data_IF_626985083231
#
_entry.id   IF_626985083231
#
_cell.length_a   1.000
_cell.length_b   1.000
_cell.length_c   1.000
_cell.angle_alpha   90.00
_cell.angle_beta   90.00
_cell.angle_gamma   90.00
#
_symmetry.space_group_name_H-M   'P 1'
#
loop_
_entity.id
_entity.type
_entity.pdbx_description
1 polymer ?
#
# COMPACT_ATOMS: atom_id res chain seq x y z
N UNK A 1 -3.13 1.45 9.62
CA UNK A 1 -2.59 0.15 8.46
C UNK A 1 -3.62 0.18 7.62
N UNK A 2 -4.89 -0.74 8.18
CA UNK A 2 -6.01 -0.83 7.74
C UNK A 2 -6.12 0.38 6.19
N UNK A 3 -6.51 1.21 6.42
CA UNK A 3 -6.88 2.14 5.05
C UNK A 3 -5.69 2.42 3.92
N UNK A 4 -4.69 2.01 4.63
CA UNK A 4 -3.49 2.18 3.49
C UNK A 4 -3.61 0.61 2.61
N UNK A 5 -4.07 0.08 3.29
CA UNK A 5 -4.17 -1.48 2.67
C UNK A 5 -5.61 -1.21 1.50
N UNK A 6 -6.84 -0.34 2.30
CA UNK A 6 -7.69 -0.64 1.00
C UNK A 6 -7.56 0.46 0.16
N UNK A 7 -6.92 1.98 0.47
CA UNK A 7 -6.39 2.77 -0.80
C UNK A 7 -5.21 2.13 -1.97
N UNK A 8 -4.55 1.14 -1.72
CA UNK A 8 -3.34 0.35 -2.56
C UNK A 8 -4.43 -0.78 -2.95
N UNK A 9 -5.34 -1.39 -2.52
CA UNK A 9 -6.14 -2.77 -3.01
C UNK A 9 -6.80 -1.58 -4.02
N UNK A 10 -7.82 -0.78 -3.60
CA UNK A 10 -8.69 0.01 -4.75
C UNK A 10 -8.01 0.51 -5.80
N UNK A 11 -6.62 1.50 -5.71
CA UNK A 11 -5.72 2.16 -7.00
C UNK A 11 -5.50 0.85 -8.05
N UNK A 12 -5.00 -0.70 -6.99
CA UNK A 12 -4.20 -1.89 -7.93
C UNK A 12 -5.64 -2.28 -8.99
N UNK A 13 -6.81 -2.38 -8.14
CA UNK A 13 -8.10 -2.82 -8.72
C UNK A 13 -8.55 -1.82 -9.71
N UNK A 14 -8.37 -0.47 -10.13
CA UNK A 14 -8.49 0.24 -10.72
C UNK A 14 -7.44 0.59 -11.72
N UNK A 15 -6.31 -0.07 -12.07
CA UNK A 15 -5.64 -0.34 -12.60
C UNK A 15 -4.32 0.52 -12.20
N UNK A 16 -3.87 0.87 -11.03
CA UNK A 16 -2.51 1.65 -10.81
C UNK A 16 -1.68 0.63 -10.80
N UNK A 17 -0.21 0.75 -10.60
CA UNK A 17 0.73 0.31 -10.53
C UNK A 17 1.44 0.64 -9.21
N UNK A 18 1.28 1.86 -8.40
CA UNK A 18 1.94 2.01 -6.95
C UNK A 18 1.08 3.02 -6.37
N UNK A 19 1.50 3.04 -4.79
CA UNK A 19 0.73 4.11 -4.50
C UNK A 19 1.95 4.83 -3.37
N UNK A 20 1.96 6.28 -3.61
CA UNK A 20 2.47 7.21 -2.94
C UNK A 20 2.36 7.69 -1.59
N UNK A 21 3.60 7.05 -0.66
CA UNK A 21 3.24 6.59 0.52
C UNK A 21 4.18 7.51 1.72
N UNK A 22 5.25 7.72 0.92
CA UNK A 22 6.63 8.45 1.52
C UNK A 22 6.37 9.22 3.08
N UNK A 23 5.73 10.48 2.56
CA UNK A 23 5.50 11.53 3.84
C UNK A 23 4.55 10.73 4.87
N UNK A 24 3.53 10.00 4.59
CA UNK A 24 2.79 8.99 5.76
C UNK A 24 3.91 8.37 6.60
N UNK A 25 4.33 7.38 5.94
CA UNK A 25 5.75 6.41 6.18
C UNK A 25 6.82 7.22 6.99
N UNK A 26 7.43 8.30 6.39
CA UNK A 26 7.91 9.02 7.35
C UNK A 26 7.99 9.81 8.19
N UNK A 27 6.46 10.00 8.65
CA UNK A 27 6.14 10.77 9.54
C UNK A 27 5.50 10.00 10.90
N UNK A 28 5.95 8.69 10.67
CA UNK A 28 5.43 7.55 11.89
C UNK A 28 6.99 7.26 12.35
N UNK A 29 6.71 6.34 13.56
CA UNK A 29 7.89 5.33 14.15
C UNK A 29 8.89 4.71 13.36
N UNK A 30 10.02 4.82 12.83
CA UNK A 30 10.33 3.73 12.06
C UNK A 30 9.44 2.26 11.69
N UNK A 31 9.62 1.59 12.90
CA UNK A 31 9.76 0.28 12.57
C UNK A 31 7.57 0.27 12.07
N UNK A 32 6.96 1.11 12.37
CA UNK A 32 5.66 1.33 12.10
C UNK A 32 5.52 1.94 10.92
N UNK A 33 6.78 2.86 9.90
CA UNK A 33 6.91 3.25 8.85
C UNK A 33 7.23 2.01 7.55
N UNK A 34 8.23 1.22 8.35
CA UNK A 34 8.93 0.08 7.53
C UNK A 34 7.47 -0.74 7.26
N UNK A 35 6.36 -1.60 8.51
CA UNK A 35 5.58 -1.84 8.20
C UNK A 35 4.75 -1.50 7.42
N UNK A 36 4.13 -0.51 7.28
CA UNK A 36 3.39 0.67 6.06
C UNK A 36 3.67 0.41 4.69
N UNK A 37 4.90 0.42 4.73
CA UNK A 37 5.89 0.50 2.94
C UNK A 37 5.36 -1.00 2.45
N UNK A 38 5.95 -2.35 3.92
CA UNK A 38 5.52 -3.68 3.04
C UNK A 38 4.39 -3.70 3.10
N UNK A 39 3.62 -3.79 3.91
CA UNK A 39 2.14 -3.77 3.40
C UNK A 39 1.67 -3.52 1.97
N UNK A 40 1.60 -2.50 1.82
CA UNK A 40 1.55 -1.30 0.55
C UNK A 40 2.00 -2.72 -0.77
N UNK A 41 3.30 -2.83 -0.26
CA UNK A 41 3.78 -3.64 -1.22
C UNK A 41 3.28 -5.09 -1.35
N UNK A 42 2.90 -5.57 -0.53
CA UNK A 42 2.35 -6.98 -0.48
C UNK A 42 1.06 -6.83 -1.47
N UNK A 43 -0.22 -5.92 -1.29
CA UNK A 43 -0.67 -5.52 -2.21
C UNK A 43 -0.61 -5.17 -3.55
N UNK A 44 0.34 -4.56 -3.87
CA UNK A 44 0.77 -4.56 -5.12
C UNK A 44 1.56 -5.63 -5.83
N UNK A 45 2.03 -7.12 -4.79
CA UNK A 45 2.96 -7.85 -5.68
C UNK A 45 1.87 -9.32 -5.34
N UNK A 46 0.32 -8.98 -4.61
CA UNK A 46 -0.77 -10.37 -4.54
C UNK A 46 -1.60 -10.47 -6.38
N UNK A 47 -1.27 -10.97 -6.76
CA UNK A 47 -1.40 -11.86 -8.15
C UNK A 47 -2.91 -12.21 -7.84
N UNK A 48 -3.83 -12.20 -7.00
CA UNK A 48 -5.26 -12.56 -6.10
C UNK A 48 -5.84 -11.32 -6.72
N UNK A 49 -5.05 -9.94 -6.06
CA UNK A 49 -5.74 -8.49 -6.34
C UNK A 49 -5.46 -8.07 -8.19
N UNK A 50 -6.81 -8.41 -8.75
CA UNK A 50 -6.82 -8.37 -10.21
C UNK A 50 -7.68 -7.12 -10.00
N UNK A 51 -7.40 -6.33 -11.97
CA UNK A 51 -7.93 -4.77 -12.00
C UNK A 51 -9.64 -5.62 -12.35
N UNK A 52 -10.62 -4.74 -12.12
CA UNK A 52 -11.74 -4.95 -11.98
C UNK A 52 -12.73 -4.78 -13.26
#
# INVERSE_FOLDING_TARGET
>A
LHDAVVTAVVNKRAGGMGLISGRKAFQKPMKDGIQLLNTIQDVYLDSSITIA
#
